data_IF_589670827996
#
_entry.id   IF_589670827996
#
_cell.length_a   1.000
_cell.length_b   1.000
_cell.length_c   1.000
_cell.angle_alpha   90.00
_cell.angle_beta   90.00
_cell.angle_gamma   90.00
#
_symmetry.space_group_name_H-M   'P 1'
#
loop_
_entity.id
_entity.type
_entity.pdbx_description
1 polymer ?
#
# COMPACT_ATOMS: atom_id res chain seq x y z
N UNK A 1 15.72 0.11 14.22
CA UNK A 1 15.85 1.02 13.35
C UNK A 1 14.53 1.83 13.18
N UNK A 2 14.76 3.18 13.99
CA UNK A 2 13.17 4.29 13.56
C UNK A 2 13.59 4.78 12.65
N UNK A 3 13.09 4.33 11.23
CA UNK A 3 13.02 5.22 9.86
C UNK A 3 12.47 6.50 10.45
N UNK A 4 12.51 7.73 9.98
CA UNK A 4 11.72 8.60 10.13
C UNK A 4 10.79 8.88 9.03
N UNK A 5 9.30 8.99 9.25
CA UNK A 5 8.78 8.90 8.39
C UNK A 5 9.02 9.43 6.74
N UNK A 6 9.81 10.50 6.78
CA UNK A 6 11.10 10.47 5.16
C UNK A 6 11.51 9.69 4.67
N UNK A 7 11.67 8.75 5.78
CA UNK A 7 12.83 7.63 5.16
C UNK A 7 11.98 6.46 4.52
N UNK A 8 10.83 6.19 5.56
CA UNK A 8 10.03 5.19 5.00
C UNK A 8 9.42 5.18 4.10
N UNK A 9 8.73 6.65 3.43
CA UNK A 9 8.20 7.09 2.15
C UNK A 9 9.54 6.96 1.17
N UNK A 10 10.93 7.12 1.27
CA UNK A 10 11.81 6.80 0.02
C UNK A 10 12.42 5.17 0.23
N UNK A 11 11.98 4.55 1.50
CA UNK A 11 11.50 3.16 1.14
C UNK A 11 10.53 2.39 0.65
N UNK A 12 9.51 2.99 0.78
CA UNK A 12 8.25 2.60 -0.28
C UNK A 12 8.21 2.61 -1.64
N UNK A 13 8.72 4.16 -1.77
CA UNK A 13 9.07 4.50 -3.09
C UNK A 13 9.90 3.71 -4.20
N UNK A 14 11.03 2.95 -3.55
CA UNK A 14 11.92 2.22 -3.76
C UNK A 14 11.47 0.85 -4.28
N UNK A 15 10.45 0.02 -2.92
CA UNK A 15 9.79 -0.84 -3.10
C UNK A 15 8.75 -0.88 -3.94
N UNK A 16 8.09 0.07 -4.65
CA UNK A 16 6.90 -0.33 -5.09
C UNK A 16 7.87 -0.23 -7.05
N UNK A 17 9.00 0.17 -7.28
CA UNK A 17 9.93 0.05 -8.12
C UNK A 17 10.37 -1.80 -8.57
N UNK A 18 10.74 -2.11 -7.39
CA UNK A 18 11.10 -3.22 -7.03
C UNK A 18 9.84 -4.17 -7.63
N UNK A 19 8.74 -4.30 -7.22
CA UNK A 19 7.11 -5.12 -7.17
C UNK A 19 7.11 -4.71 -8.50
N UNK A 20 7.43 -3.39 -9.58
CA UNK A 20 6.64 -3.24 -10.57
C UNK A 20 7.89 -3.66 -11.59
N UNK A 21 9.10 -3.86 -11.03
CA UNK A 21 10.58 -4.06 -12.22
C UNK A 21 9.90 -5.79 -12.21
N UNK A 22 9.88 -6.55 -11.07
CA UNK A 22 9.86 -7.95 -11.14
C UNK A 22 8.26 -8.45 -11.85
N UNK A 23 7.42 -7.65 -11.33
CA UNK A 23 6.06 -8.23 -12.50
C UNK A 23 6.09 -7.79 -13.88
N UNK A 24 6.87 -6.66 -14.46
CA UNK A 24 7.26 -6.71 -15.56
C UNK A 24 7.61 -7.29 -16.68
N UNK A 25 9.11 -7.79 -15.68
CA UNK A 25 9.78 -8.92 -16.11
C UNK A 25 8.96 -10.15 -16.22
N UNK A 26 7.79 -10.65 -16.15
CA UNK A 26 6.95 -11.36 -16.17
C UNK A 26 5.85 -11.40 -16.97
N UNK A 27 5.71 -10.65 -17.22
CA UNK A 27 4.34 -9.61 -18.31
C UNK A 27 3.17 -10.02 -17.23
N UNK A 28 3.01 -9.51 -15.99
CA UNK A 28 1.91 -9.72 -15.07
C UNK A 28 2.05 -8.33 -14.47
N UNK A 29 2.19 -7.74 -15.07
CA UNK A 29 1.90 -6.29 -14.46
C UNK A 29 0.35 -5.84 -14.73
N UNK A 30 -0.62 -6.48 -13.89
CA UNK A 30 -1.75 -5.98 -13.55
C UNK A 30 -1.95 -4.78 -12.38
N UNK A 31 -1.29 -3.94 -11.61
CA UNK A 31 -1.05 -3.30 -10.63
C UNK A 31 -0.65 -2.14 -11.06
N UNK A 32 -1.00 -1.12 -10.19
CA UNK A 32 -0.71 0.08 -10.31
C UNK A 32 -0.10 0.91 -8.72
N UNK A 33 0.48 2.09 -8.54
CA UNK A 33 0.83 2.19 -7.02
C UNK A 33 0.52 3.86 -6.48
N UNK A 34 -0.43 4.44 -5.82
CA UNK A 34 -0.49 5.83 -5.52
C UNK A 34 0.57 5.56 -4.79
N UNK A 35 1.10 7.06 -4.94
CA UNK A 35 2.37 7.72 -4.35
C UNK A 35 1.64 8.12 -2.63
N UNK A 36 2.48 7.65 -1.28
CA UNK A 36 2.13 7.74 -0.60
C UNK A 36 1.82 9.30 0.10
N UNK A 37 2.95 10.02 -0.13
CA UNK A 37 3.18 11.30 0.24
C UNK A 37 1.57 12.28 -0.50
N UNK A 38 1.54 12.14 -1.70
CA UNK A 38 -0.06 12.84 -2.63
C UNK A 38 -1.10 12.29 -1.82
N UNK A 39 -1.02 11.09 -0.69
CA UNK A 39 -2.70 10.79 -0.56
C UNK A 39 -2.03 10.29 1.32
N UNK A 40 -1.32 10.88 1.70
CA UNK A 40 -1.16 11.32 3.52
C UNK A 40 -2.36 11.55 4.00
N UNK A 41 -2.48 11.29 5.50
CA UNK A 41 -3.79 11.50 6.47
C UNK A 41 -3.77 13.14 6.65
N UNK A 42 -2.37 13.84 6.37
CA UNK A 42 -2.40 15.76 6.55
C UNK A 42 -3.42 15.91 5.33
N UNK A 43 -2.78 15.51 4.13
CA UNK A 43 -3.62 15.94 2.76
C UNK A 43 -4.75 15.61 2.44
N UNK A 44 -5.21 14.87 2.67
CA UNK A 44 -6.50 14.03 2.70
C UNK A 44 -7.23 14.80 4.28
N UNK A 45 -6.74 15.32 5.17
CA UNK A 45 -7.47 16.55 6.08
C UNK A 45 -7.64 18.13 5.47
N UNK A 46 -6.52 18.25 5.01
CA UNK A 46 -5.84 19.92 4.51
C UNK A 46 -6.59 20.15 3.49
N UNK A 47 -6.31 19.61 2.33
CA UNK A 47 -6.14 19.81 1.05
C UNK A 47 -6.74 18.28 0.21
N UNK A 48 -7.93 18.07 0.78
CA UNK A 48 -8.45 16.84 0.19
C UNK A 48 -8.75 17.09 -1.28
N UNK A 49 -9.08 18.20 -1.90
CA UNK A 49 -9.51 18.31 -3.70
C UNK A 49 -8.13 17.97 -3.98
N UNK A 50 -7.38 18.43 -4.03
CA UNK A 50 -5.64 17.91 -4.20
C UNK A 50 -5.43 16.39 -4.30
N UNK A 51 -5.89 15.43 -3.41
CA UNK A 51 -5.53 14.49 -2.88
C UNK A 51 -7.09 13.48 -4.22
N UNK A 52 -7.95 13.88 -4.17
CA UNK A 52 -9.39 13.61 -5.36
C UNK A 52 -8.46 13.94 -6.53
N UNK A 53 -7.95 15.10 -7.17
CA UNK A 53 -7.57 15.08 -8.47
C UNK A 53 -6.17 14.15 -8.44
N UNK A 54 -5.08 14.03 -7.88
CA UNK A 54 -4.01 13.22 -7.96
C UNK A 54 -5.00 11.56 -7.70
N UNK A 55 -5.96 11.01 -7.13
CA UNK A 55 -6.45 9.85 -7.32
C UNK A 55 -7.12 9.94 -8.89
N UNK A 56 -7.79 10.83 -9.65
CA UNK A 56 -8.46 10.80 -10.70
C UNK A 56 -6.88 10.73 -11.57
N UNK A 57 -6.11 11.00 -11.57
CA UNK A 57 -4.88 11.29 -12.78
C UNK A 57 -4.23 10.16 -12.80
N UNK A 58 -4.23 9.31 -11.26
CA UNK A 58 -3.86 8.05 -11.25
C UNK A 58 -3.94 7.07 -11.90
N UNK A 59 -5.90 6.91 -11.73
CA UNK A 59 -6.38 5.80 -12.53
C UNK A 59 -6.72 6.00 -13.97
N UNK A 60 -6.91 7.35 -14.27
CA UNK A 60 -6.90 7.67 -15.66
C UNK A 60 -5.66 6.80 -16.01
N UNK A 61 -4.83 7.33 -15.69
CA UNK A 61 -3.64 7.36 -16.50
C UNK A 61 -3.02 5.53 -16.42
N UNK A 62 -3.36 5.05 -15.71
CA UNK A 62 -3.62 3.23 -15.57
C UNK A 62 -4.83 2.46 -15.88
N UNK A 63 -5.22 3.15 -16.46
CA UNK A 63 -6.43 2.61 -16.60
C UNK A 63 -6.93 1.26 -17.61
N UNK A 64 -5.68 0.56 -17.95
CA UNK A 64 -5.12 -0.72 -17.89
C UNK A 64 -4.90 -1.72 -17.61
N UNK A 65 -4.86 -0.67 -16.21
CA UNK A 65 -4.80 -1.92 -14.54
C UNK A 65 -5.94 -2.55 -14.10
N UNK A 66 -6.15 -3.15 -13.15
CA UNK A 66 -7.39 -4.02 -12.38
C UNK A 66 -6.89 -3.71 -10.93
N UNK A 67 -5.79 -3.72 -10.64
CA UNK A 67 -5.70 -3.28 -9.22
C UNK A 67 -4.77 -1.88 -9.22
N UNK A 68 -5.02 -1.46 -7.30
CA UNK A 68 -4.15 -0.41 -7.85
C UNK A 68 -3.94 -0.43 -5.40
N UNK A 69 -2.74 -0.39 -5.76
CA UNK A 69 -1.95 -0.28 -4.45
C UNK A 69 -1.85 1.45 -3.65
N UNK A 70 -2.37 1.55 -2.26
CA UNK A 70 -2.47 3.08 -1.84
C UNK A 70 -1.98 2.80 -0.39
N UNK A 71 -0.74 2.69 -0.37
CA UNK A 71 -0.25 2.56 0.91
C UNK A 71 0.03 3.78 1.60
N UNK A 72 -1.13 3.97 2.87
CA UNK A 72 -1.70 5.73 3.28
C UNK A 72 -1.58 5.59 4.96
N UNK A 73 -0.77 6.82 5.02
CA UNK A 73 -0.63 7.16 6.40
C UNK A 73 -1.28 7.90 7.14
N UNK A 74 -2.27 6.90 8.08
CA UNK A 74 -3.50 7.48 9.17
C UNK A 74 -2.88 8.17 10.17
N UNK A 75 -3.39 9.43 10.26
CA UNK A 75 -3.32 10.76 11.25
C UNK A 75 -2.70 11.61 10.36
N UNK A 76 -3.33 12.94 11.40
CA UNK A 76 -2.96 14.29 11.08
C UNK A 76 -1.18 14.75 11.19
N UNK A 77 -0.77 15.79 11.11
CA UNK A 77 0.25 16.53 11.91
C UNK A 77 0.04 17.03 13.36
N UNK A 78 -1.19 17.08 13.65
CA UNK A 78 -1.60 17.40 15.05
C UNK A 78 -1.20 16.78 15.93
N UNK A 79 -0.79 17.08 16.99
CA UNK A 79 0.01 16.58 18.05
C UNK A 79 -0.74 15.32 19.06
N UNK A 80 -2.18 14.85 18.66
CA UNK A 80 -2.92 13.91 19.09
C UNK A 80 -3.02 12.51 18.74
N UNK A 81 -2.61 12.43 17.29
CA UNK A 81 -2.48 11.02 16.61
C UNK A 81 -1.59 10.42 16.27
N UNK A 82 -1.39 9.19 16.67
CA UNK A 82 -0.24 8.21 16.52
C UNK A 82 0.23 8.30 14.33
N UNK A 83 0.98 8.29 14.28
CA UNK A 83 0.86 8.19 12.32
C UNK A 83 0.68 6.82 12.03
N UNK A 84 0.14 6.03 11.60
CA UNK A 84 -0.13 4.75 11.62
C UNK A 84 -0.66 4.36 9.90
N UNK A 85 0.42 3.18 9.63
CA UNK A 85 0.80 2.48 8.14
C UNK A 85 -0.17 1.56 8.10
N UNK A 86 -1.50 2.41 6.79
CA UNK A 86 -2.67 1.00 6.47
C UNK A 86 -2.51 0.58 5.12
N UNK A 87 -2.94 0.19 4.36
CA UNK A 87 -3.02 -0.62 3.05
C UNK A 87 -4.44 -0.25 2.44
N UNK A 88 -4.36 0.48 1.73
CA UNK A 88 -5.90 -0.02 0.59
C UNK A 88 -5.88 -0.45 -0.73
N UNK A 89 -6.11 -1.04 -0.79
CA UNK A 89 -6.02 -2.09 -2.24
C UNK A 89 -7.61 -1.96 -3.05
N UNK A 90 -7.24 -1.22 -4.18
CA UNK A 90 -8.48 -1.03 -5.18
C UNK A 90 -8.53 -2.22 -5.89
N UNK A 91 -9.60 -2.79 -6.46
CA UNK A 91 -9.98 -3.75 -7.48
C UNK A 91 -10.54 -2.89 -8.63
N UNK A 92 -10.34 -2.39 -9.85
CA UNK A 92 -11.48 -2.30 -10.71
C UNK A 92 -11.58 -3.49 -11.58
N UNK A 93 -12.93 -3.98 -11.72
CA UNK A 93 -13.13 -5.75 -12.08
C UNK A 93 -13.51 -5.57 -13.76
N UNK A 94 -13.06 -6.34 -13.87
CA UNK A 94 -12.71 -6.09 -15.45
C UNK A 94 -14.22 -6.21 -16.26
N UNK A 95 -15.05 -7.41 -16.04
CA UNK A 95 -16.70 -7.50 -16.26
C UNK A 95 -17.30 -6.73 -15.96
N UNK A 96 -17.68 -6.59 -14.71
CA UNK A 96 -18.68 -6.15 -14.42
C UNK A 96 -18.82 -4.18 -14.43
N UNK A 97 -17.89 -3.86 -14.31
CA UNK A 97 -16.89 -2.58 -14.26
C UNK A 97 -17.46 -1.98 -13.15
N UNK A 98 -16.99 -2.50 -11.73
CA UNK A 98 -17.21 -2.15 -10.54
C UNK A 98 -16.18 -2.41 -9.77
N UNK A 99 -16.12 -1.52 -8.60
CA UNK A 99 -14.89 -1.15 -7.55
C UNK A 99 -15.57 -2.03 -6.47
N UNK A 100 -14.00 -2.48 -5.92
CA UNK A 100 -13.70 -3.19 -4.77
C UNK A 100 -12.96 -2.60 -4.17
N UNK A 101 -13.22 -2.58 -2.90
CA UNK A 101 -11.93 -1.87 -1.98
C UNK A 101 -11.76 -2.76 -0.06
N UNK A 102 -10.09 -2.93 -0.62
CA UNK A 102 -9.73 -3.98 0.48
C UNK A 102 -9.05 -2.71 1.55
N UNK A 103 -8.81 -2.98 3.02
CA UNK A 103 -8.36 -2.68 3.69
C UNK A 103 -7.73 -3.29 4.76
N UNK A 104 -6.36 -3.16 4.68
CA UNK A 104 -5.08 -3.59 5.36
C UNK A 104 -4.81 -3.07 6.93
N UNK A 105 -5.26 -3.39 7.86
CA UNK A 105 -4.86 -2.14 8.86
C UNK A 105 -4.12 -3.74 10.31
N UNK A 106 -2.84 -3.11 9.84
CA UNK A 106 -1.82 -4.17 11.27
C UNK A 106 -2.16 -3.93 12.98
N UNK A 107 -2.80 -2.78 13.19
CA UNK A 107 -3.48 -2.43 14.15
C UNK A 107 -4.72 -3.39 14.50
N UNK A 108 -4.56 -3.96 15.58
CA UNK A 108 -6.18 -4.54 15.96
C UNK A 108 -7.19 -3.31 16.30
N UNK A 109 -7.44 -2.66 15.31
CA UNK A 109 -8.30 -1.56 15.67
C UNK A 109 -9.84 -2.23 14.97
N UNK A 110 -10.78 -1.69 15.89
CA UNK A 110 -12.09 -2.05 15.66
C UNK A 110 -12.98 -1.17 14.69
N UNK A 111 -12.04 -0.09 13.84
CA UNK A 111 -12.33 0.73 12.61
C UNK A 111 -12.82 -0.26 11.54
N UNK A 112 -13.69 0.00 11.17
CA UNK A 112 -14.68 -0.54 9.72
C UNK A 112 -14.01 0.82 8.56
N UNK A 113 -14.03 -0.01 7.40
CA UNK A 113 -13.57 0.97 5.96
C UNK A 113 -14.56 2.52 6.19
N UNK A 114 -15.66 2.38 6.77
CA UNK A 114 -16.09 4.04 6.66
C UNK A 114 -15.97 5.16 7.71
N UNK A 115 -14.17 3.89 8.44
CA UNK A 115 -14.24 4.93 9.07
C UNK A 115 -13.26 5.74 9.36
N UNK A 116 -12.41 5.38 8.03
CA UNK A 116 -11.31 5.82 7.36
C UNK A 116 -11.43 6.76 6.34
N UNK A 117 -11.18 8.25 6.84
CA UNK A 117 -11.21 9.37 5.63
C UNK A 117 -10.64 9.18 4.52
N UNK A 118 -9.67 8.22 3.91
CA UNK A 118 -9.17 7.98 2.59
C UNK A 118 -10.21 7.30 1.58
N UNK A 119 -11.42 6.33 2.37
CA UNK A 119 -12.32 5.69 1.80
C UNK A 119 -12.90 6.55 1.14
N UNK A 120 -13.82 7.42 1.69
CA UNK A 120 -14.95 8.77 1.39
C UNK A 120 -14.19 9.73 0.14
N UNK A 121 -12.81 9.64 0.20
CA UNK A 121 -11.60 10.60 -0.54
C UNK A 121 -12.14 9.42 -2.20
N UNK A 122 -11.43 8.12 -1.65
CA UNK A 122 -11.26 7.25 -3.04
C UNK A 122 -13.25 7.20 -3.88
N UNK A 123 -13.78 7.09 -2.91
CA UNK A 123 -15.71 7.12 -3.75
C UNK A 123 -15.58 8.55 -4.32
N UNK A 124 -14.98 9.41 -3.85
CA UNK A 124 -15.55 10.85 -4.52
C UNK A 124 -14.90 10.68 -5.57
N UNK A 125 -13.24 10.51 -5.67
CA UNK A 125 -12.25 10.45 -6.59
C UNK A 125 -12.85 9.80 -8.28
N UNK A 126 -13.42 8.74 -7.81
CA UNK A 126 -13.74 7.64 -8.93
C UNK A 126 -15.19 7.77 -9.31
N UNK A 127 -15.81 8.66 -8.71
CA UNK A 127 -17.72 9.19 -8.80
C UNK A 127 -18.37 7.57 -8.53
N UNK A 128 -17.76 6.56 -8.17
CA UNK A 128 -18.86 5.52 -7.90
C UNK A 128 -19.14 4.84 -6.65
N UNK A 129 -20.11 4.33 -5.95
CA UNK A 129 -19.70 3.70 -4.96
C UNK A 129 -18.63 2.19 -4.79
N UNK A 130 -18.17 2.32 -3.74
CA UNK A 130 -16.84 1.22 -3.67
C UNK A 130 -17.35 0.06 -2.58
N UNK A 131 -17.62 -1.79 -3.02
CA UNK A 131 -17.79 -2.06 -2.11
C UNK A 131 -16.57 -2.37 -0.98
N UNK A 132 -16.42 -1.67 0.42
CA UNK A 132 -15.48 -2.04 0.73
C UNK A 132 -15.48 -3.19 1.74
N UNK A 133 -14.22 -3.75 2.47
CA UNK A 133 -14.02 -4.82 2.90
C UNK A 133 -12.91 -4.68 3.67
N UNK A 134 -12.61 -4.76 5.40
CA UNK A 134 -11.37 -5.01 6.06
C UNK A 134 -10.96 -6.46 5.91
N UNK A 135 -9.65 -6.57 5.84
CA UNK A 135 -9.11 -7.48 5.15
C UNK A 135 -8.28 -8.28 6.81
N UNK A 136 -8.32 -9.27 7.29
CA UNK A 136 -7.89 -10.19 8.38
C UNK A 136 -6.35 -10.46 7.84
N UNK A 137 -5.29 -9.17 8.36
CA UNK A 137 -3.85 -9.42 8.12
C UNK A 137 -2.95 -9.75 9.51
N UNK A 138 -1.62 -9.38 9.38
CA UNK A 138 -0.94 -9.83 10.17
C UNK A 138 -0.65 -8.79 11.57
N UNK A 139 -0.72 -8.78 11.74
CA UNK A 139 -0.86 -7.84 13.59
C UNK A 139 0.72 -7.48 13.79
N UNK A 140 0.62 -5.96 14.40
CA UNK A 140 2.03 -5.51 14.63
C UNK A 140 1.78 -5.99 16.01
N UNK A 141 3.26 -6.25 16.75
CA UNK A 141 3.31 -6.43 17.94
C UNK A 141 3.48 -5.25 19.20
N UNK A 142 4.15 -4.19 18.52
CA UNK A 142 4.20 -2.96 18.79
C UNK A 142 3.49 -1.73 17.97
N UNK A 143 3.88 -0.52 17.91
CA UNK A 143 3.62 0.86 17.81
C UNK A 143 4.16 0.91 16.07
N UNK A 144 5.28 0.37 15.62
CA UNK A 144 6.30 1.08 14.61
C UNK A 144 6.50 -0.01 13.69
N UNK A 145 6.12 -0.80 13.43
CA UNK A 145 5.82 -1.86 12.03
C UNK A 145 5.22 -1.80 11.45
N UNK A 146 3.80 -1.12 11.50
CA UNK A 146 3.08 -1.12 10.85
C UNK A 146 3.03 -0.93 9.44
N UNK A 147 3.90 0.27 8.68
CA UNK A 147 4.72 0.51 7.58
C UNK A 147 5.43 -1.15 7.04
N UNK A 148 6.08 -1.99 8.18
CA UNK A 148 6.54 -3.00 7.55
C UNK A 148 5.58 -4.08 7.04
N UNK A 149 4.21 -4.61 7.93
CA UNK A 149 3.02 -5.23 7.52
C UNK A 149 2.48 -4.80 6.57
N UNK A 150 2.46 -3.64 5.99
CA UNK A 150 1.97 -2.89 4.64
C UNK A 150 2.65 -3.75 3.31
N UNK A 151 4.12 -3.18 3.93
CA UNK A 151 5.05 -3.84 2.65
C UNK A 151 5.01 -5.17 2.13
N UNK A 152 4.91 -6.41 3.74
CA UNK A 152 5.16 -7.44 3.46
C UNK A 152 3.22 -7.92 3.01
N UNK A 153 2.47 -7.24 3.01
CA UNK A 153 0.82 -7.46 2.64
C UNK A 153 1.32 -7.63 0.83
N UNK A 154 1.76 -6.12 0.78
CA UNK A 154 1.87 -5.86 -0.97
C UNK A 154 2.83 -7.21 -1.39
N UNK A 155 3.94 -7.22 -0.51
CA UNK A 155 4.98 -8.68 -1.41
C UNK A 155 3.91 -9.70 -1.74
N UNK A 156 3.11 -10.35 -0.83
CA UNK A 156 2.16 -11.26 -0.96
C UNK A 156 1.19 -11.25 -1.68
N UNK A 157 0.70 -10.18 -2.25
CA UNK A 157 -0.12 -10.09 -3.02
C UNK A 157 0.71 -9.94 -4.61
N UNK A 158 1.33 -8.81 -4.29
CA UNK A 158 1.66 -8.83 -5.86
C UNK A 158 2.65 -9.78 -6.39
N UNK A 159 4.05 -10.17 -5.45
CA UNK A 159 5.15 -11.12 -6.11
C UNK A 159 4.40 -12.78 -5.40
N UNK A 160 3.59 -13.12 -4.21
CA UNK A 160 3.32 -14.37 -4.30
C UNK A 160 2.28 -14.80 -5.10
N UNK A 161 0.88 -13.73 -5.81
CA UNK A 161 0.00 -14.24 -6.25
C UNK A 161 -0.94 -14.53 -5.74
N UNK A 162 -0.67 -13.99 -4.17
CA UNK A 162 -1.63 -14.82 -3.70
C UNK A 162 -3.02 -13.85 -2.84
N UNK A 163 -3.76 -13.09 -4.15
CA UNK A 163 -5.04 -12.89 -4.19
C UNK A 163 -6.42 -13.52 -3.11
N UNK A 164 -6.30 -14.91 -2.55
CA UNK A 164 -6.76 -15.50 -2.05
C UNK A 164 -6.06 -15.82 -0.75
N UNK A 165 -5.37 -15.35 0.17
CA UNK A 165 -4.08 -15.07 1.05
C UNK A 165 -4.38 -13.82 1.49
N UNK A 166 -5.11 -12.83 1.19
CA UNK A 166 -5.63 -11.86 1.83
C UNK A 166 -5.94 -12.44 3.47
N UNK A 167 -6.94 -13.37 3.11
CA UNK A 167 -7.73 -13.80 4.16
C UNK A 167 -6.95 -14.54 5.36
N UNK A 168 -7.00 -14.51 6.35
CA UNK A 168 -6.85 -15.13 8.22
C UNK A 168 -4.86 -15.25 7.83
N UNK A 169 -4.59 -13.99 7.86
CA UNK A 169 -3.23 -13.86 8.71
C UNK A 169 -2.96 -13.43 9.89
N UNK A 170 -4.31 -13.47 10.78
CA UNK A 170 -4.21 -12.81 12.44
C UNK A 170 -2.90 -12.75 13.14
N UNK A 171 -1.88 -13.20 13.21
CA UNK A 171 -0.90 -13.92 13.68
C UNK A 171 0.05 -12.73 13.91
N UNK A 172 0.37 -12.28 15.30
CA UNK A 172 1.50 -11.44 14.88
C UNK A 172 2.83 -11.29 14.26
N UNK A 173 3.24 -10.35 13.59
CA UNK A 173 4.28 -10.32 12.75
C UNK A 173 5.73 -10.69 14.37
N UNK A 174 6.45 -11.37 14.11
CA UNK A 174 7.83 -11.36 14.96
C UNK A 174 9.02 -10.49 14.21
N UNK A 175 10.07 -10.01 15.11
CA UNK A 175 10.60 -9.38 14.76
C UNK A 175 11.85 -9.77 13.58
N UNK A 176 12.32 -10.87 13.94
CA UNK A 176 12.89 -11.87 12.97
C UNK A 176 12.05 -12.25 11.62
N UNK A 177 11.05 -12.06 11.39
CA UNK A 177 10.25 -11.72 10.01
C UNK A 177 10.51 -10.80 9.35
N UNK A 178 9.92 -9.88 10.30
CA UNK A 178 10.94 -8.38 9.34
C UNK A 178 12.22 -8.11 9.50
N UNK A 179 13.38 -8.49 9.98
CA UNK A 179 14.74 -8.53 9.59
C UNK A 179 15.09 -9.42 8.79
N UNK A 180 14.12 -10.64 8.63
CA UNK A 180 14.35 -11.31 7.19
C UNK A 180 13.46 -10.40 6.06
N UNK A 181 12.03 -10.11 5.79
CA UNK A 181 11.58 -9.51 4.75
C UNK A 181 12.84 -8.30 4.28
N UNK A 182 13.07 -7.54 5.31
CA UNK A 182 13.97 -6.51 5.12
C UNK A 182 15.28 -6.54 4.15
N UNK A 183 15.94 -7.69 4.87
CA UNK A 183 17.21 -8.62 4.23
C UNK A 183 17.43 -8.83 2.92
N UNK A 184 16.02 -9.55 2.87
CA UNK A 184 16.09 -10.08 1.57
C UNK A 184 15.70 -8.92 0.71
N UNK A 185 14.21 -7.65 0.89
CA UNK A 185 14.52 -6.96 0.09
C UNK A 185 15.34 -5.90 -0.35
N UNK A 186 16.12 -6.13 0.71
CA UNK A 186 17.78 -4.66 0.68
C UNK A 186 18.45 -5.84 -0.72
N UNK A 187 18.60 -7.11 -0.31
CA UNK A 187 19.50 -7.66 -1.24
C UNK A 187 19.26 -7.65 -2.75
N UNK A 188 17.41 -8.05 -3.02
CA UNK A 188 17.15 -7.73 -4.23
C UNK A 188 17.42 -6.66 -4.76
N UNK A 189 16.95 -5.41 -4.11
CA UNK A 189 17.33 -4.02 -4.09
C UNK A 189 18.62 -3.82 -4.77
N UNK A 190 20.00 -3.62 -4.06
CA UNK A 190 21.11 -3.93 -4.43
C UNK A 190 21.63 -4.60 -5.87
N UNK A 191 20.92 -6.13 -5.72
CA UNK A 191 21.68 -7.14 -6.83
C UNK A 191 20.35 -6.64 -8.23
N UNK A 192 19.59 -5.79 -7.88
CA UNK A 192 19.19 -4.99 -9.21
C UNK A 192 19.86 -3.42 -9.79
N UNK A 193 20.78 -2.98 -8.75
CA UNK A 193 21.13 -1.77 -9.82
C UNK A 193 22.98 -2.33 -9.61
N UNK A 194 23.66 -3.56 -9.09
CA UNK A 194 24.79 -4.14 -10.14
C UNK A 194 24.28 -4.77 -11.22
N UNK A 195 23.13 -5.20 -11.63
CA UNK A 195 23.22 -6.03 -12.88
C UNK A 195 23.04 -4.69 -14.50
N UNK A 196 23.08 -3.27 -14.02
CA UNK A 196 23.06 -1.54 -14.81
C UNK A 196 23.96 -1.74 -15.10
N UNK A 197 25.10 -1.89 -14.56
CA UNK A 197 26.94 -1.32 -14.14
C UNK A 197 27.81 -2.70 -15.67
N UNK A 198 27.11 -3.98 -15.96
CA UNK A 198 27.97 -5.04 -16.55
C UNK A 198 27.28 -4.62 -18.18
N UNK A 199 26.95 -3.65 -18.47
CA UNK A 199 26.51 -4.09 -19.86
C UNK A 199 27.10 -1.94 -20.50
N UNK A 200 27.36 -0.97 -20.09
CA UNK A 200 28.56 -0.07 -20.60
C UNK A 200 30.09 -0.39 -20.84
#
# INVERSE_FOLDING_TARGET
>A
MLLTSSCFFFFCYLYFRYLYATRGQEGLNNTAYFHPRYIEGGLVSDDVEFVIDHIRNVISFHKDKQWFMAPHIAGSFSYACSKHWILVVLQHHPIYNTWMGYLFDSNKSLKKPPDYRITHVFEKAIKEKITWDKIDCRLQPNGWECGYCVMMAMYDFVICNREHMLVNKTRMVRQSEINEFVERTLKVFISSFRHGEEHE
#
